data_IF_066709431816
#
_entry.id   IF_066709431816
#
_cell.length_a   1.000
_cell.length_b   1.000
_cell.length_c   1.000
_cell.angle_alpha   90.00
_cell.angle_beta   90.00
_cell.angle_gamma   90.00
#
_symmetry.space_group_name_H-M   'P 1'
#
loop_
_entity.id
_entity.type
_entity.pdbx_description
1 polymer ?
#
# COMPACT_ATOMS: atom_id res chain seq x y z
N UNK A 1 -2.06 14.87 -13.50
CA UNK A 1 -2.67 14.04 -12.75
C UNK A 1 -3.63 14.08 -12.99
N UNK A 2 -4.27 12.32 -13.54
CA UNK A 2 -5.93 11.91 -13.54
C UNK A 2 -6.32 11.49 -12.58
N UNK A 3 -7.85 12.07 -12.32
CA UNK A 3 -8.58 11.60 -11.37
C UNK A 3 -8.87 10.05 -11.54
N UNK A 4 -8.92 9.01 -11.41
CA UNK A 4 -9.58 7.69 -11.35
C UNK A 4 -11.09 7.53 -10.85
N UNK A 5 -11.90 7.03 -11.58
CA UNK A 5 -13.30 7.27 -11.24
C UNK A 5 -13.38 6.25 -10.16
N UNK A 6 -14.17 7.12 -8.88
CA UNK A 6 -13.81 6.75 -7.68
C UNK A 6 -15.59 6.66 -7.08
N UNK A 7 -15.54 4.85 -6.64
CA UNK A 7 -17.38 4.76 -6.35
C UNK A 7 -17.24 5.30 -4.93
N UNK A 8 -17.92 6.10 -4.80
CA UNK A 8 -18.11 7.02 -3.15
C UNK A 8 -18.66 6.21 -2.34
N UNK A 9 -17.62 5.61 -1.83
CA UNK A 9 -18.26 4.84 -0.57
C UNK A 9 -16.80 4.68 0.59
N UNK A 10 -17.23 5.22 1.72
CA UNK A 10 -16.31 5.57 3.09
C UNK A 10 -15.40 4.79 3.02
N UNK A 11 -15.34 3.78 3.19
CA UNK A 11 -14.44 2.35 3.13
C UNK A 11 -14.08 1.70 2.63
N UNK A 12 -14.73 1.47 0.79
CA UNK A 12 -14.27 1.00 0.06
C UNK A 12 -13.58 1.61 -1.33
N UNK A 13 -13.92 2.91 -1.14
CA UNK A 13 -13.29 3.78 -2.23
C UNK A 13 -12.03 4.08 -2.57
N UNK A 14 -11.16 3.78 -1.35
CA UNK A 14 -9.82 3.71 -1.66
C UNK A 14 -9.10 2.40 -1.40
N UNK A 15 -9.81 1.35 -1.40
CA UNK A 15 -9.56 -0.01 -1.58
C UNK A 15 -9.76 -0.20 -3.03
N UNK A 16 -10.90 0.40 -3.66
CA UNK A 16 -10.76 -0.24 -5.00
C UNK A 16 -9.99 0.88 -6.13
N UNK A 17 -10.13 2.20 -5.68
CA UNK A 17 -9.10 2.98 -5.92
C UNK A 17 -7.49 2.39 -6.26
N UNK A 18 -7.23 2.19 -5.29
CA UNK A 18 -6.00 1.53 -5.22
C UNK A 18 -5.72 0.29 -6.25
N UNK A 19 -6.90 -0.11 -5.98
CA UNK A 19 -6.33 -1.58 -7.09
C UNK A 19 -6.47 -1.23 -8.76
N UNK A 20 -7.62 -0.60 -8.85
CA UNK A 20 -7.82 -0.10 -10.23
C UNK A 20 -6.40 1.13 -10.47
N UNK A 21 -5.93 1.81 -9.63
CA UNK A 21 -4.43 2.40 -10.38
C UNK A 21 -3.56 1.37 -10.55
N UNK A 22 -3.42 0.51 -9.31
CA UNK A 22 -2.25 -0.56 -9.78
C UNK A 22 -2.47 -1.23 -10.77
N UNK A 23 -3.55 -1.63 -11.91
CA UNK A 23 -3.86 -2.43 -12.64
C UNK A 23 -3.49 -1.26 -13.79
N UNK A 24 -4.48 0.45 -13.77
CA UNK A 24 -4.06 0.94 -15.02
C UNK A 24 -2.53 1.24 -15.21
N UNK A 25 -1.75 1.17 -14.22
CA UNK A 25 -0.16 2.01 -14.23
C UNK A 25 0.72 0.44 -14.75
N UNK A 26 0.04 -0.77 -15.08
CA UNK A 26 0.41 -2.02 -15.70
C UNK A 26 0.47 -1.68 -17.37
N UNK A 27 -0.54 -0.73 -18.11
CA UNK A 27 -1.00 -0.46 -19.06
C UNK A 27 0.00 0.69 -19.88
N UNK A 28 0.77 1.18 -18.98
CA UNK A 28 1.64 2.85 -19.01
C UNK A 28 2.76 2.31 -18.89
N UNK A 29 3.65 2.84 -19.45
CA UNK A 29 5.10 3.18 -19.16
C UNK A 29 5.21 3.91 -18.29
N UNK A 30 5.06 3.42 -16.98
CA UNK A 30 5.46 3.71 -15.80
C UNK A 30 6.76 2.60 -15.21
N UNK A 31 8.00 3.30 -15.03
CA UNK A 31 9.13 2.40 -13.97
C UNK A 31 8.68 2.53 -13.01
N UNK A 32 8.74 3.37 -12.26
CA UNK A 32 8.57 3.11 -10.54
C UNK A 32 7.18 3.33 -9.90
N UNK A 33 6.80 2.47 -8.73
CA UNK A 33 5.42 2.73 -8.29
C UNK A 33 5.98 3.03 -7.08
N UNK A 34 5.63 3.86 -6.53
CA UNK A 34 5.57 4.42 -4.77
C UNK A 34 4.14 4.46 -4.31
N UNK A 35 4.31 3.12 -3.55
CA UNK A 35 2.85 2.69 -2.38
C UNK A 35 3.48 3.41 -1.27
N UNK A 36 1.69 4.14 -0.53
CA UNK A 36 2.53 4.87 0.78
C UNK A 36 1.38 4.54 1.65
N UNK A 37 1.72 4.09 2.89
CA UNK A 37 1.13 3.33 4.30
C UNK A 37 0.84 2.03 3.97
N UNK A 38 0.30 1.29 5.03
CA UNK A 38 0.08 -0.20 4.74
C UNK A 38 -1.33 -0.79 3.96
N UNK A 39 -2.07 -0.13 3.91
CA UNK A 39 -3.16 -0.42 3.65
C UNK A 39 -2.78 -0.65 1.76
N UNK A 40 -2.74 0.14 1.11
CA UNK A 40 -2.52 0.36 -0.29
C UNK A 40 -1.18 -0.25 -0.57
N UNK A 41 -0.61 -0.79 0.62
CA UNK A 41 1.16 -1.67 -0.22
C UNK A 41 0.18 -3.10 0.13
N UNK A 42 -0.20 -3.74 0.06
CA UNK A 42 -0.98 -4.75 -0.01
C UNK A 42 -1.40 -4.83 -1.54
N UNK A 43 -1.59 -3.95 -1.74
CA UNK A 43 -1.42 -4.41 -3.73
C UNK A 43 -0.35 -4.41 -4.82
N UNK A 44 1.10 -3.76 -3.92
CA UNK A 44 1.92 -3.99 -4.40
C UNK A 44 2.37 -5.06 -5.35
N UNK A 45 2.11 -6.31 -4.97
CA UNK A 45 2.70 -7.48 -5.04
C UNK A 45 2.07 -7.73 -6.94
N UNK A 46 1.04 -6.92 -7.31
CA UNK A 46 0.19 -6.99 -8.76
C UNK A 46 1.60 -6.03 -9.40
N UNK A 47 2.01 -4.70 -9.45
CA UNK A 47 3.11 -4.34 -10.23
C UNK A 47 4.40 -4.88 -10.00
N UNK A 48 4.57 -5.44 -9.22
CA UNK A 48 6.25 -6.36 -8.79
C UNK A 48 5.90 -7.51 -9.41
N UNK A 49 4.46 -8.11 -10.19
CA UNK A 49 4.31 -9.32 -10.41
C UNK A 49 5.03 -9.36 -12.43
N UNK A 50 4.78 -7.86 -12.85
CA UNK A 50 4.80 -7.62 -13.80
C UNK A 50 6.00 -6.90 -14.08
N UNK A 51 6.72 -7.00 -13.42
CA UNK A 51 8.58 -6.56 -13.88
C UNK A 51 8.73 -5.14 -13.29
N UNK A 52 7.80 -4.34 -12.74
CA UNK A 52 7.96 -2.69 -12.41
C UNK A 52 8.55 -2.70 -10.73
N UNK A 53 9.27 -1.40 -10.75
CA UNK A 53 9.88 -1.44 -9.82
C UNK A 53 9.05 -0.95 -8.87
N UNK A 54 8.62 -1.30 -7.13
CA UNK A 54 8.02 -0.66 -6.15
C UNK A 54 8.83 -0.50 -5.49
N UNK A 55 8.12 0.62 -4.67
CA UNK A 55 8.77 1.05 -3.25
C UNK A 55 7.64 1.18 -2.70
N UNK A 56 7.42 1.06 -1.12
CA UNK A 56 6.36 0.99 -0.25
C UNK A 56 6.71 2.22 0.59
N UNK A 57 6.42 2.88 1.49
CA UNK A 57 6.97 3.92 2.45
C UNK A 57 5.76 3.94 3.63
N UNK A 58 5.54 3.27 4.48
CA UNK A 58 5.67 2.79 6.01
C UNK A 58 5.69 4.14 6.58
N UNK A 59 4.63 5.05 6.88
CA UNK A 59 4.79 6.25 7.66
C UNK A 59 4.67 5.94 9.76
N UNK A 60 3.73 4.50 9.42
CA UNK A 60 3.12 4.24 10.90
C UNK A 60 2.61 3.20 11.07
N UNK A 61 2.50 2.59 12.30
CA UNK A 61 1.41 0.95 12.86
C UNK A 61 0.27 1.89 12.43
N UNK A 62 -0.33 2.32 11.44
CA UNK A 62 -2.07 2.00 11.19
C UNK A 62 -2.72 1.32 12.40
N UNK A 63 -2.46 -0.24 12.30
CA UNK A 63 -3.15 -1.17 12.96
C UNK A 63 -3.34 -1.17 14.19
N UNK A 64 -2.43 -0.47 14.84
CA UNK A 64 -2.25 -0.37 16.23
C UNK A 64 -2.99 1.20 16.71
N UNK A 65 -3.49 2.09 16.07
CA UNK A 65 -4.47 3.05 16.29
C UNK A 65 -5.94 2.67 16.61
N UNK A 66 -6.49 3.22 17.39
CA UNK A 66 -7.79 2.99 18.26
C UNK A 66 -8.77 2.98 17.37
N UNK A 67 -8.68 3.66 16.21
CA UNK A 67 -10.01 4.01 15.32
C UNK A 67 -10.37 2.97 14.41
N UNK A 68 -9.92 1.99 14.70
CA UNK A 68 -9.78 0.34 13.75
C UNK A 68 -10.58 -0.32 13.95
N UNK A 69 -11.93 -1.02 14.06
CA UNK A 69 -12.28 -2.00 14.24
C UNK A 69 -11.56 -3.54 13.67
N UNK A 70 -11.68 -4.74 14.24
CA UNK A 70 -10.97 -5.69 13.85
C UNK A 70 -10.68 -6.46 12.92
N UNK A 71 -11.62 -5.81 12.10
CA UNK A 71 -11.36 -6.35 10.57
C UNK A 71 -10.76 -5.93 10.18
N UNK A 72 -10.32 -4.46 10.00
CA UNK A 72 -9.66 -3.39 9.32
C UNK A 72 -8.00 -3.49 10.30
N UNK A 73 -8.36 -4.14 11.47
CA UNK A 73 -6.91 -4.12 12.00
C UNK A 73 -5.98 -5.04 11.51
N UNK A 74 -6.71 -5.99 11.27
CA UNK A 74 -6.43 -7.43 10.62
C UNK A 74 -5.87 -7.13 9.20
N UNK A 75 -6.45 -6.70 8.12
CA UNK A 75 -6.03 -6.31 7.19
C UNK A 75 -4.81 -5.13 7.40
N UNK A 76 -5.12 -4.16 7.76
CA UNK A 76 -3.97 -3.62 8.11
C UNK A 76 -2.52 -4.30 8.89
N UNK A 77 -2.69 -5.03 9.68
CA UNK A 77 -1.49 -6.00 9.75
C UNK A 77 -1.24 -7.06 8.51
N UNK A 78 -2.12 -7.39 7.71
CA UNK A 78 -1.47 -8.01 6.38
C UNK A 78 -0.75 -6.91 5.55
N UNK A 79 -1.39 -5.72 5.04
CA UNK A 79 -0.67 -4.44 4.62
C UNK A 79 0.51 -4.19 5.15
N UNK A 80 0.98 -4.58 6.54
CA UNK A 80 2.20 -4.03 7.35
C UNK A 80 3.14 -5.43 6.76
N UNK A 81 2.98 -6.66 6.30
CA UNK A 81 4.14 -7.76 6.47
C UNK A 81 4.15 -7.63 4.57
N UNK A 82 2.90 -7.27 3.41
CA UNK A 82 2.81 -6.77 2.35
C UNK A 82 4.00 -5.55 2.04
N UNK A 83 3.88 -4.47 2.66
CA UNK A 83 4.60 -4.04 2.87
C UNK A 83 6.03 -3.46 2.91
N UNK A 84 6.40 -4.73 3.35
CA UNK A 84 7.57 -5.46 3.38
C UNK A 84 8.48 -6.72 2.32
N UNK A 85 6.88 -7.31 2.06
CA UNK A 85 7.61 -8.47 1.34
C UNK A 85 7.43 -8.19 -0.22
N UNK A 86 6.62 -7.73 -0.43
CA UNK A 86 6.23 -7.35 -1.79
C UNK A 86 7.18 -6.11 -2.66
N UNK A 87 7.28 -4.45 -1.80
CA UNK A 87 8.24 -3.97 -2.02
C UNK A 87 9.29 -4.14 -3.00
N UNK A 88 10.14 -3.50 -3.54
CA UNK A 88 11.88 -3.83 -3.66
C UNK A 88 12.29 -3.01 -2.78
N UNK A 89 11.73 -2.00 -2.39
CA UNK A 89 12.28 -1.40 -1.24
C UNK A 89 11.08 -0.65 -0.47
N UNK A 90 11.67 -0.70 0.84
CA UNK A 90 10.44 -0.20 1.98
C UNK A 90 11.45 0.75 2.66
N UNK A 91 10.86 1.89 2.94
CA UNK A 91 10.72 3.22 3.11
C UNK A 91 10.00 3.28 4.38
N UNK A 92 10.99 4.00 5.65
CA UNK A 92 9.83 4.13 7.02
C UNK A 92 10.81 5.39 7.33
N UNK A 93 10.03 6.04 8.17
CA UNK A 93 9.87 7.58 8.41
C UNK A 93 10.78 7.20 9.86
N UNK A 94 10.97 6.48 10.47
CA UNK A 94 11.09 6.89 11.84
C UNK A 94 11.98 5.05 11.99
N UNK A 95 13.20 5.58 13.12
CA UNK A 95 14.43 4.62 13.57
C UNK A 95 13.27 3.41 14.16
N UNK A 96 12.38 4.22 15.29
CA UNK A 96 11.66 3.22 16.02
C UNK A 96 10.62 2.42 14.90
N UNK A 97 10.10 2.82 13.54
CA UNK A 97 9.97 1.68 12.56
C UNK A 97 11.01 0.91 12.20
N UNK A 98 11.81 1.31 11.50
CA UNK A 98 13.16 0.46 11.36
C UNK A 98 13.31 -0.86 11.88
N UNK A 99 13.23 -0.27 13.12
CA UNK A 99 13.52 -1.32 14.71
C UNK A 99 12.62 -2.54 14.44
N UNK A 100 11.32 -2.11 14.13
CA UNK A 100 10.03 -2.65 14.46
C UNK A 100 10.01 -3.93 12.82
N UNK A 101 10.41 -3.10 11.87
CA UNK A 101 10.75 -3.75 10.78
C UNK A 101 11.60 -4.63 10.33
N UNK A 102 12.99 -4.65 10.92
CA UNK A 102 13.83 -5.47 11.23
C UNK A 102 13.96 -6.72 11.38
#
# INVERSE_FOLDING_TARGET
>A
LRFLLTIRSKHLETFVHTLLASMDVLFREIEIIHYHAQGPATFAWIPRFFGRKVVSCVQGLDWARAKWGRLARFYLKIGEKASVWFPHETVVVSRVLADHYQ
#
